data_IF_754127218967
#
_entry.id   IF_754127218967
#
_cell.length_a   1.000
_cell.length_b   1.000
_cell.length_c   1.000
_cell.angle_alpha   90.00
_cell.angle_beta   90.00
_cell.angle_gamma   90.00
#
_symmetry.space_group_name_H-M   'P 1'
#
loop_
_entity.id
_entity.type
_entity.pdbx_description
1 polymer ?
#
# COMPACT_ATOMS: atom_id res chain seq x y z
N UNK A 1 17.96 -29.83 24.56
CA UNK A 1 18.27 -30.56 23.15
C UNK A 1 17.10 -29.99 22.55
N UNK A 2 16.40 -30.80 22.11
CA UNK A 2 14.79 -31.11 21.32
C UNK A 2 14.39 -29.91 20.83
N UNK A 3 14.15 -28.84 22.19
CA UNK A 3 13.66 -27.54 21.96
C UNK A 3 14.33 -26.46 21.32
N UNK A 4 15.83 -26.84 21.00
CA UNK A 4 16.29 -25.92 20.39
C UNK A 4 16.61 -26.27 18.95
N UNK A 5 15.95 -27.48 18.78
CA UNK A 5 16.12 -28.19 17.27
C UNK A 5 15.02 -28.15 16.58
N UNK A 6 13.86 -27.51 16.96
CA UNK A 6 12.34 -27.66 16.44
C UNK A 6 12.16 -26.40 16.21
N UNK A 7 11.64 -26.46 15.21
CA UNK A 7 10.81 -24.54 14.20
C UNK A 7 9.51 -24.40 15.87
N UNK A 8 8.95 -25.34 16.09
CA UNK A 8 7.82 -25.11 17.18
C UNK A 8 8.03 -26.14 18.55
N UNK A 9 7.98 -25.29 19.22
CA UNK A 9 8.08 -26.34 20.61
C UNK A 9 6.52 -25.93 21.42
N UNK A 10 5.64 -27.35 21.62
CA UNK A 10 4.70 -27.02 22.64
C UNK A 10 4.83 -27.26 23.71
N UNK A 11 5.08 -26.35 24.60
CA UNK A 11 5.48 -26.53 26.10
C UNK A 11 4.52 -27.31 26.80
N UNK A 12 2.99 -27.79 26.44
CA UNK A 12 2.10 -28.46 27.12
C UNK A 12 2.20 -29.83 26.78
N UNK A 13 3.17 -30.30 25.45
CA UNK A 13 2.39 -31.21 24.58
C UNK A 13 1.38 -31.40 24.21
N UNK A 14 0.36 -30.40 23.98
CA UNK A 14 -1.32 -30.44 23.73
C UNK A 14 -0.97 -30.58 22.08
N UNK A 15 -1.21 -31.74 21.20
CA UNK A 15 -1.42 -31.65 20.10
C UNK A 15 -2.81 -31.31 19.44
N UNK A 16 -3.95 -31.30 20.07
CA UNK A 16 -4.72 -30.28 19.81
C UNK A 16 -4.88 -29.05 19.62
N UNK A 17 -3.72 -27.99 20.36
CA UNK A 17 -3.63 -26.86 20.47
C UNK A 17 -2.91 -26.59 18.30
N UNK A 18 -2.47 -27.46 17.54
CA UNK A 18 -2.09 -27.22 16.44
C UNK A 18 -2.76 -26.71 15.43
N UNK A 19 -4.24 -27.44 14.73
CA UNK A 19 -5.50 -26.51 14.21
C UNK A 19 -5.20 -24.73 14.45
N UNK A 20 -5.14 -24.41 15.63
CA UNK A 20 -5.41 -23.29 15.78
C UNK A 20 -3.65 -22.47 15.44
N UNK A 21 -2.78 -22.87 15.89
CA UNK A 21 -1.65 -22.48 15.83
C UNK A 21 -1.55 -22.47 13.90
N UNK A 22 -1.58 -23.09 13.35
CA UNK A 22 -1.65 -22.92 12.35
C UNK A 22 -2.74 -22.16 11.40
N UNK A 23 -3.59 -22.05 12.06
CA UNK A 23 -4.65 -21.25 11.74
C UNK A 23 -4.44 -19.82 11.63
N UNK A 24 -3.73 -19.30 12.83
CA UNK A 24 -3.04 -17.86 13.26
C UNK A 24 -1.61 -17.41 12.25
N UNK A 25 -0.70 -18.87 12.37
CA UNK A 25 -0.15 -18.27 11.81
C UNK A 25 -0.74 -18.27 9.57
N UNK A 26 -1.51 -18.39 9.35
CA UNK A 26 -1.92 -18.75 8.02
C UNK A 26 -3.06 -16.97 8.34
N UNK A 27 -3.27 -16.11 9.65
CA UNK A 27 -3.62 -15.18 9.48
C UNK A 27 -2.47 -14.24 9.31
N UNK A 28 -1.39 -14.38 10.28
CA UNK A 28 0.11 -13.20 10.20
C UNK A 28 0.36 -13.60 8.69
N UNK A 29 0.40 -14.41 7.74
CA UNK A 29 1.29 -14.41 6.24
C UNK A 29 -0.07 -13.47 6.16
N UNK A 30 -0.76 -13.87 5.95
CA UNK A 30 -2.21 -12.76 4.99
C UNK A 30 -2.13 -11.94 5.14
N UNK A 31 -2.44 -11.24 6.35
CA UNK A 31 -2.14 -9.76 6.50
C UNK A 31 -0.91 -8.77 6.13
N UNK A 32 0.36 -9.99 6.69
CA UNK A 32 1.55 -9.35 6.43
C UNK A 32 1.69 -8.97 5.00
N UNK A 33 1.47 -10.10 3.84
CA UNK A 33 1.14 -10.00 2.44
C UNK A 33 0.14 -9.08 2.17
N UNK A 34 -0.64 -8.39 2.41
CA UNK A 34 -1.45 -7.38 2.04
C UNK A 34 -0.71 -6.19 2.32
N UNK A 35 -0.64 -5.82 3.73
CA UNK A 35 0.44 -4.18 4.17
C UNK A 35 1.88 -4.09 3.35
N UNK A 36 2.06 -5.49 3.33
CA UNK A 36 3.51 -5.38 2.44
C UNK A 36 3.60 -4.89 0.76
N UNK A 37 2.06 -5.34 0.12
CA UNK A 37 1.90 -4.93 -0.71
C UNK A 37 1.53 -3.62 -1.14
N UNK A 38 0.73 -3.07 0.03
CA UNK A 38 0.68 -1.66 0.27
C UNK A 38 1.74 -0.79 0.02
N UNK A 39 2.80 -1.22 1.02
CA UNK A 39 4.01 -0.17 1.23
C UNK A 39 4.84 -0.58 0.29
N UNK A 40 4.88 -1.85 -0.91
CA UNK A 40 5.74 -1.81 -2.22
C UNK A 40 4.91 -1.30 -2.74
N UNK A 41 4.08 -0.71 -3.24
CA UNK A 41 3.50 -0.04 -4.14
C UNK A 41 4.16 1.59 -4.17
N UNK A 42 4.25 1.78 -2.89
CA UNK A 42 4.93 3.44 -3.07
C UNK A 42 6.77 3.32 -2.97
N UNK A 43 7.19 2.23 -2.71
CA UNK A 43 8.34 2.17 -2.51
C UNK A 43 8.90 1.42 -4.03
N UNK A 44 7.88 1.63 -4.78
CA UNK A 44 8.47 1.08 -6.03
C UNK A 44 8.29 2.60 -7.03
N UNK A 45 7.10 2.72 -6.72
CA UNK A 45 7.16 4.02 -7.44
C UNK A 45 8.24 5.44 -6.73
N UNK A 46 8.45 5.18 -5.44
CA UNK A 46 9.66 6.14 -5.46
C UNK A 46 11.05 5.88 -5.40
N UNK A 47 11.16 4.89 -6.00
CA UNK A 47 12.42 4.35 -6.48
C UNK A 47 12.33 4.51 -7.77
N UNK A 48 11.66 4.76 -8.40
CA UNK A 48 12.26 4.39 -10.68
C UNK A 48 11.69 6.47 -10.18
N UNK A 49 10.76 6.97 -9.69
CA UNK A 49 10.64 8.39 -9.80
C UNK A 49 12.03 9.21 -9.18
N UNK A 50 12.86 8.39 -8.39
CA UNK A 50 14.12 8.86 -7.64
C UNK A 50 14.94 8.45 -8.74
N UNK A 51 15.45 7.60 -9.36
CA UNK A 51 16.13 7.22 -10.47
C UNK A 51 16.26 8.00 -11.65
N UNK A 52 14.81 8.24 -12.16
CA UNK A 52 14.24 9.45 -13.93
C UNK A 52 14.91 10.59 -13.41
N UNK A 53 14.83 10.94 -12.16
CA UNK A 53 14.83 12.23 -11.32
C UNK A 53 16.37 12.21 -11.45
N UNK A 54 17.47 11.61 -11.19
CA UNK A 54 18.80 11.72 -11.84
C UNK A 54 19.11 11.63 -13.20
N UNK A 55 18.06 11.76 -14.01
CA UNK A 55 18.56 11.67 -15.88
C UNK A 55 17.46 12.87 -16.11
N UNK A 56 16.67 13.17 -15.24
CA UNK A 56 16.12 14.78 -15.58
C UNK A 56 16.26 16.08 -14.94
N UNK A 57 16.44 17.27 -15.68
CA UNK A 57 16.61 18.11 -14.63
C UNK A 57 15.44 18.86 -14.52
N UNK A 58 14.41 17.65 -14.19
CA UNK A 58 12.91 18.70 -14.10
C UNK A 58 12.98 17.98 -12.25
N UNK A 59 11.86 19.70 -12.09
CA UNK A 59 12.11 19.57 -10.17
C UNK A 59 10.79 18.57 -9.60
N UNK A 60 11.44 18.00 -8.98
CA UNK A 60 10.59 17.13 -8.13
C UNK A 60 9.01 17.38 -7.75
N UNK A 61 8.19 16.86 -8.48
CA UNK A 61 6.24 17.34 -8.64
C UNK A 61 5.73 17.20 -7.48
N UNK A 62 6.53 16.36 -6.50
CA UNK A 62 5.57 16.39 -5.21
C UNK A 62 6.23 16.80 -3.81
N UNK A 63 5.62 17.53 -2.97
CA UNK A 63 5.77 18.19 -1.41
C UNK A 63 5.84 17.09 -0.78
N UNK A 64 6.73 17.17 0.52
CA UNK A 64 6.66 15.69 1.48
C UNK A 64 5.46 15.77 2.21
N UNK A 65 4.91 16.66 2.58
CA UNK A 65 3.70 16.66 3.18
C UNK A 65 2.28 16.03 2.28
N UNK A 66 2.28 15.98 0.95
CA UNK A 66 1.13 15.74 0.45
C UNK A 66 1.78 14.04 0.59
N UNK A 67 2.58 13.74 0.40
CA UNK A 67 3.21 12.18 -0.01
C UNK A 67 2.72 11.61 1.61
N UNK A 68 3.17 12.69 2.80
CA UNK A 68 3.17 11.88 4.02
C UNK A 68 1.58 11.84 4.51
N UNK A 69 0.59 12.25 3.96
CA UNK A 69 -0.84 12.39 4.35
C UNK A 69 -1.47 11.53 3.23
N UNK A 70 -0.98 11.23 1.83
CA UNK A 70 -1.61 10.26 0.76
C UNK A 70 -1.12 8.57 1.78
N UNK A 71 0.42 8.71 2.26
CA UNK A 71 0.73 7.61 2.50
C UNK A 71 0.29 7.10 3.52
N UNK A 72 0.00 7.92 4.98
CA UNK A 72 -1.17 7.90 6.08
C UNK A 72 -2.57 7.02 5.80
N UNK A 73 -2.80 7.77 4.47
CA UNK A 73 -4.35 7.35 4.09
C UNK A 73 -4.93 6.12 3.64
N UNK A 74 -4.09 6.26 2.89
CA UNK A 74 -3.83 4.97 1.45
C UNK A 74 -2.97 3.69 2.30
N UNK A 75 -2.05 3.74 2.73
CA UNK A 75 -1.19 2.93 3.19
C UNK A 75 -0.99 2.40 4.79
N UNK A 76 -0.74 3.59 5.44
CA UNK A 76 -0.44 3.44 6.69
C UNK A 76 -1.64 3.06 7.39
N UNK A 77 -2.54 3.87 7.88
CA UNK A 77 -4.20 3.73 8.72
C UNK A 77 -4.68 1.99 8.09
N UNK A 78 -5.06 2.11 6.25
CA UNK A 78 -5.46 0.82 6.44
C UNK A 78 -4.77 -0.44 6.67
N UNK A 79 -3.34 -0.66 6.27
CA UNK A 79 -2.96 -1.37 6.72
C UNK A 79 -2.73 -2.11 8.16
N UNK A 80 -3.05 -1.23 9.23
CA UNK A 80 -2.95 -1.36 10.71
C UNK A 80 -4.38 -1.78 10.71
N UNK A 81 -5.86 -1.18 9.84
CA UNK A 81 -7.00 -1.76 10.19
C UNK A 81 -6.76 -3.50 10.02
N UNK A 82 -5.97 -3.35 8.61
CA UNK A 82 -6.60 -4.91 7.75
C UNK A 82 -5.68 -5.86 8.42
N UNK A 83 -4.27 -5.36 9.35
CA UNK A 83 -3.64 -6.55 10.17
C UNK A 83 -4.46 -7.01 11.63
N UNK A 84 -5.43 -6.00 11.67
CA UNK A 84 -6.39 -7.01 12.95
C UNK A 84 -7.40 -7.69 12.36
N UNK A 85 -7.83 -7.92 11.10
CA UNK A 85 -8.51 -8.79 10.37
C UNK A 85 -8.04 -10.19 10.63
N UNK A 86 -9.25 -11.00 11.33
CA UNK A 86 -9.01 -12.45 10.98
C UNK A 86 -9.48 -12.99 9.85
N UNK A 87 -8.04 -13.63 9.25
CA UNK A 87 -8.17 -14.05 7.63
C UNK A 87 -7.55 -15.58 7.63
N UNK A 88 -8.09 -16.21 7.65
CA UNK A 88 -7.34 -17.91 7.96
C UNK A 88 -7.85 -18.86 6.45
N UNK A 89 -7.37 -17.70 5.38
CA UNK A 89 -7.14 -18.44 4.07
C UNK A 89 -6.39 -18.83 3.98
N UNK A 90 -6.53 -20.36 2.95
CA UNK A 90 -4.94 -21.27 2.89
C UNK A 90 -3.81 -20.51 1.93
N UNK A 91 -2.48 -20.16 2.98
CA UNK A 91 -1.85 -19.35 2.09
C UNK A 91 -1.35 -20.20 0.63
N UNK A 92 -0.86 -20.33 -0.31
CA UNK A 92 -0.99 -20.83 -1.26
C UNK A 92 0.11 -20.23 -2.58
N UNK A 93 1.38 -20.70 -2.92
CA UNK A 93 2.27 -20.02 -3.64
C UNK A 93 3.43 -19.42 -3.33
N UNK A 94 4.27 -18.90 -3.55
CA UNK A 94 5.75 -17.89 -2.55
C UNK A 94 5.14 -16.31 -2.48
N UNK A 95 5.12 -16.29 -1.19
CA UNK A 95 4.69 -14.78 -0.75
C UNK A 95 5.61 -13.41 -1.41
N UNK A 96 7.26 -13.59 -1.65
CA UNK A 96 7.38 -12.31 -2.48
C UNK A 96 6.88 -12.21 -3.94
N UNK A 97 6.68 -13.44 -4.53
CA UNK A 97 6.31 -13.36 -6.37
C UNK A 97 4.40 -13.04 -6.04
N UNK A 98 3.74 -12.84 -5.13
CA UNK A 98 2.66 -12.38 -4.39
C UNK A 98 2.32 -11.56 -4.57
N UNK A 99 3.29 -10.27 -3.79
CA UNK A 99 3.22 -9.09 -2.99
C UNK A 99 3.65 -8.46 -4.63
N UNK A 100 4.84 -8.83 -5.10
CA UNK A 100 5.27 -8.06 -6.58
C UNK A 100 4.31 -8.00 -7.55
N UNK A 101 3.40 -9.34 -7.79
CA UNK A 101 2.56 -9.29 -9.02
C UNK A 101 1.73 -7.95 -8.59
N UNK A 102 1.38 -7.86 -7.57
CA UNK A 102 -0.01 -7.50 -6.70
C UNK A 102 0.47 -5.68 -7.14
N UNK A 103 1.96 -5.22 -6.51
CA UNK A 103 2.37 -4.06 -6.20
C UNK A 103 3.05 -3.95 -7.42
N UNK A 104 3.54 -4.15 -8.66
CA UNK A 104 4.24 -3.97 -9.86
C UNK A 104 3.49 -2.95 -10.41
N UNK A 105 2.17 -3.58 -10.82
CA UNK A 105 1.39 -2.55 -11.20
C UNK A 105 0.88 -1.19 -11.07
N UNK A 106 0.90 -1.23 -9.71
CA UNK A 106 0.39 0.20 -8.91
C UNK A 106 1.19 1.02 -8.73
N UNK A 107 2.60 0.59 -8.50
CA UNK A 107 3.82 1.36 -8.64
C UNK A 107 4.13 2.32 -10.08
N UNK A 108 3.98 0.95 -10.97
CA UNK A 108 4.81 1.88 -12.54
C UNK A 108 3.49 2.72 -12.57
N UNK A 109 1.91 2.02 -12.31
CA UNK A 109 1.18 3.25 -12.70
C UNK A 109 1.42 5.10 -12.37
N UNK A 110 1.63 4.65 -11.18
CA UNK A 110 1.98 6.09 -10.23
C UNK A 110 3.15 6.71 -10.88
N UNK A 111 4.36 5.90 -11.34
CA UNK A 111 5.43 6.65 -12.31
C UNK A 111 4.85 7.08 -13.28
N UNK A 112 3.77 6.56 -14.22
CA UNK A 112 3.96 6.79 -15.72
C UNK A 112 2.52 8.04 -15.15
N UNK A 113 1.76 8.18 -14.16
CA UNK A 113 0.88 8.83 -14.31
C UNK A 113 1.70 10.37 -13.64
N UNK A 114 2.54 10.29 -12.98
CA UNK A 114 3.42 11.47 -12.32
C UNK A 114 4.32 11.98 -13.58
N UNK A 115 4.99 10.95 -14.55
CA UNK A 115 5.57 11.29 -15.82
C UNK A 115 4.70 12.11 -16.94
N UNK A 116 3.92 11.60 -16.66
CA UNK A 116 2.53 12.12 -17.97
C UNK A 116 2.11 13.83 -17.31
N UNK A 117 1.92 14.02 -15.81
CA UNK A 117 1.82 15.50 -15.37
C UNK A 117 3.09 16.26 -15.44
N UNK A 118 4.11 15.70 -15.22
CA UNK A 118 5.65 16.74 -15.14
C UNK A 118 5.48 16.67 -16.94
N UNK A 119 5.23 16.08 -17.71
CA UNK A 119 5.55 16.52 -19.29
C UNK A 119 4.54 17.81 -19.35
N UNK A 120 3.06 17.67 -19.06
CA UNK A 120 2.22 18.30 -19.37
C UNK A 120 3.00 20.11 -18.48
N UNK A 121 3.14 19.98 -17.00
CA UNK A 121 4.31 21.13 -17.00
C UNK A 121 5.23 21.88 -17.61
N UNK A 122 5.66 21.17 -18.36
CA UNK A 122 6.91 21.46 -18.93
C UNK A 122 6.55 22.15 -20.11
N UNK A 123 5.51 21.14 -20.98
CA UNK A 123 4.74 22.03 -22.41
C UNK A 123 4.04 23.01 -22.01
N UNK A 124 3.01 23.20 -21.03
CA UNK A 124 2.54 24.10 -21.02
C UNK A 124 2.79 25.46 -19.87
N UNK A 125 4.11 25.34 -19.55
CA UNK A 125 4.30 26.04 -18.53
C UNK A 125 3.77 26.55 -17.55
N UNK A 126 3.29 24.98 -16.87
CA UNK A 126 2.17 25.40 -15.68
C UNK A 126 3.10 25.53 -14.55
N UNK A 127 2.62 26.38 -13.43
CA UNK A 127 2.98 27.16 -12.31
C UNK A 127 2.95 25.32 -11.00
N UNK A 128 4.19 25.15 -10.76
CA UNK A 128 5.08 23.92 -10.06
C UNK A 128 3.78 23.45 -9.03
N UNK A 129 3.66 24.52 -8.17
CA UNK A 129 2.36 24.07 -7.19
C UNK A 129 0.92 23.88 -7.69
N UNK A 130 0.70 23.93 -8.95
CA UNK A 130 -0.67 23.61 -9.76
C UNK A 130 -0.66 21.82 -9.89
N UNK A 131 0.66 21.92 -10.50
CA UNK A 131 1.17 20.61 -10.72
C UNK A 131 0.98 19.54 -9.50
N UNK A 132 1.59 20.24 -8.65
CA UNK A 132 2.57 19.08 -7.57
C UNK A 132 0.59 18.59 -6.51
N UNK A 133 -0.29 19.46 -6.64
CA UNK A 133 -1.57 19.03 -5.89
C UNK A 133 -2.44 18.49 -6.93
N UNK A 134 -2.06 18.75 -8.78
CA UNK A 134 -2.89 17.28 -9.29
C UNK A 134 -1.71 16.09 -9.40
N UNK A 135 -0.42 15.79 -9.13
CA UNK A 135 0.03 14.12 -8.94
C UNK A 135 0.05 14.11 -7.57
N UNK A 136 -0.36 14.95 -6.28
CA UNK A 136 -1.10 14.33 -5.52
C UNK A 136 -2.34 13.70 -5.48
N UNK A 137 -3.22 14.68 -6.04
CA UNK A 137 -4.41 14.05 -6.18
C UNK A 137 -4.39 12.45 -7.31
N UNK A 138 -3.87 12.21 -8.39
CA UNK A 138 -3.51 10.93 -8.99
C UNK A 138 -3.09 9.84 -7.75
N UNK A 139 -2.13 10.25 -7.50
CA UNK A 139 -1.39 9.45 -6.79
C UNK A 139 -2.86 8.76 -5.70
N UNK A 140 -3.53 9.89 -4.83
CA UNK A 140 -4.08 9.19 -3.45
C UNK A 140 -5.67 8.41 -4.46
N UNK A 141 -5.72 9.15 -5.81
CA UNK A 141 -6.65 8.01 -6.28
C UNK A 141 -5.96 6.32 -6.79
N UNK A 142 -5.04 6.67 -7.19
CA UNK A 142 -3.97 4.74 -7.74
C UNK A 142 -3.77 4.66 -6.22
N UNK A 143 -3.76 5.47 -4.92
CA UNK A 143 -3.40 4.59 -4.34
C UNK A 143 -4.65 4.26 -3.47
N UNK A 144 -6.02 4.68 -3.60
CA UNK A 144 -7.40 3.84 -3.47
C UNK A 144 -7.56 2.95 -3.97
N UNK A 145 -7.14 2.60 -5.54
CA UNK A 145 -7.57 1.53 -6.45
C UNK A 145 -6.58 0.47 -5.75
N UNK A 146 -5.63 0.57 -5.46
CA UNK A 146 -4.16 -0.72 -5.39
C UNK A 146 -5.22 -0.90 -3.70
N UNK A 147 -5.89 -0.09 -2.74
CA UNK A 147 -6.07 -0.21 -1.35
C UNK A 147 -7.22 -1.10 -2.02
N UNK A 148 -8.46 -1.07 -2.78
CA UNK A 148 -9.81 -1.50 -3.02
C UNK A 148 -9.23 -2.97 -3.73
N UNK A 149 -7.93 -2.91 -4.59
CA UNK A 149 -7.84 -4.45 -5.22
C UNK A 149 -7.25 -5.34 -3.75
N UNK A 150 -6.53 -4.67 -2.79
CA UNK A 150 -6.06 -5.51 -1.61
C UNK A 150 -7.06 -5.64 -0.53
N UNK A 151 -7.98 -5.47 -0.63
CA UNK A 151 -9.39 -4.92 0.49
C UNK A 151 -10.24 -6.55 -0.42
N UNK A 152 -9.96 -6.83 -1.72
CA UNK A 152 -11.09 -8.12 -2.28
C UNK A 152 -10.56 -9.45 -1.46
N UNK A 153 -11.51 -10.32 -1.09
CA UNK A 153 -13.12 -10.43 -1.51
C UNK A 153 -13.48 -9.20 -0.06
N UNK A 154 -14.27 -8.47 -1.03
CA UNK A 154 -15.09 -7.67 0.35
C UNK A 154 -16.05 -7.96 1.27
N UNK A 155 -15.20 -8.14 2.91
CA UNK A 155 -15.92 -7.80 3.64
C UNK A 155 -16.85 -6.81 3.98
N UNK A 156 -17.76 -6.98 5.00
CA UNK A 156 -18.51 -5.89 5.37
C UNK A 156 -17.06 -4.84 6.69
N UNK A 157 -16.18 -5.72 7.35
CA UNK A 157 -15.07 -4.56 7.32
C UNK A 157 -14.35 -3.81 6.53
N UNK A 158 -13.99 -4.61 5.23
CA UNK A 158 -12.91 -3.72 4.83
C UNK A 158 -13.85 -3.09 3.61
N UNK A 159 -15.28 -3.00 3.83
CA UNK A 159 -15.61 -2.05 2.96
C UNK A 159 -15.73 -0.58 3.78
N UNK A 160 -16.07 -0.84 5.25
CA UNK A 160 -15.95 0.31 6.01
C UNK A 160 -14.76 1.26 6.14
N UNK A 161 -13.48 0.22 6.05
CA UNK A 161 -12.35 0.55 6.00
C UNK A 161 -12.15 1.43 4.68
N UNK A 162 -12.31 0.83 3.59
CA UNK A 162 -11.94 1.48 2.54
C UNK A 162 -12.79 2.55 2.11
N UNK A 163 -14.16 2.38 2.30
CA UNK A 163 -15.04 3.56 2.44
C UNK A 163 -14.75 4.71 3.24
N UNK A 164 -14.55 4.80 5.05
CA UNK A 164 -13.68 5.54 5.54
C UNK A 164 -12.64 5.81 4.75
N UNK A 165 -11.71 5.67 4.63
CA UNK A 165 -10.59 6.09 3.72
C UNK A 165 -10.82 7.17 2.47
N UNK A 166 -11.99 6.85 1.64
CA UNK A 166 -12.12 7.73 0.65
C UNK A 166 -12.83 8.87 1.19
N UNK A 167 -13.54 8.44 2.49
CA UNK A 167 -14.18 9.60 2.84
C UNK A 167 -12.92 11.08 2.99
N UNK A 168 -12.29 10.19 4.09
CA UNK A 168 -10.87 11.12 4.98
C UNK A 168 -10.51 11.96 4.09
N UNK A 169 -9.92 11.14 2.15
CA UNK A 169 -9.05 11.56 1.45
C UNK A 169 -10.13 12.83 0.98
N UNK A 170 -11.41 12.41 0.67
CA UNK A 170 -12.09 13.86 0.28
C UNK A 170 -12.22 14.93 1.15
N UNK A 171 -12.47 14.86 2.35
CA UNK A 171 -12.44 15.82 3.22
C UNK A 171 -10.59 16.24 3.38
N UNK A 172 -9.84 15.19 3.61
CA UNK A 172 -8.29 16.24 3.79
C UNK A 172 -8.04 17.37 2.06
N UNK A 173 -8.61 16.68 0.77
CA UNK A 173 -8.65 17.31 -0.38
C UNK A 173 -9.25 18.93 -0.58
N UNK A 174 -10.45 18.39 0.11
CA UNK A 174 -11.45 19.64 -0.04
C UNK A 174 -10.67 20.95 1.25
N UNK A 175 -10.39 20.62 2.27
CA UNK A 175 -10.25 21.27 3.62
C UNK A 175 -8.70 21.70 3.33
N UNK A 176 -7.67 21.14 2.66
CA UNK A 176 -6.04 21.69 2.03
C UNK A 176 -5.69 22.75 0.95
N UNK A 177 -7.11 22.14 0.01
CA UNK A 177 -7.57 23.21 -1.35
C UNK A 177 -7.91 24.42 -1.46
N UNK A 178 -8.45 24.54 0.13
CA UNK A 178 -8.29 26.00 0.24
C UNK A 178 -7.16 27.34 0.89
#
# INVERSE_FOLDING_TARGET
AASQLGSLVLLNNDFAAMPSIVAEGRRVINNIQRSATLFLVKNIFSLFLSVISLFTDWPYPLQPMHLTVISALTIGIPSFFLAMEPNYDRVTGHFLRGVLRRAFPGGLTNVFAVLVCQAFMVVFDLPAESIATVCAGILAVVGMMVLFQVCKPFGAFRRIVWGGMLVCLVVVFTCLGE
#
